data_IF_038847689239
#
_entry.id   IF_038847689239
#
_cell.length_a   1.000
_cell.length_b   1.000
_cell.length_c   1.000
_cell.angle_alpha   90.00
_cell.angle_beta   90.00
_cell.angle_gamma   90.00
#
_symmetry.space_group_name_H-M   'P 1'
#
loop_
_entity.id
_entity.type
_entity.pdbx_description
1 polymer ?
#
# COMPACT_ATOMS: atom_id res chain seq x y z
N UNK A 1 14.28 -29.90 -24.19
CA UNK A 1 14.22 -29.84 -22.78
C UNK A 1 12.86 -29.53 -22.73
N UNK A 2 11.75 -30.77 -22.52
CA UNK A 2 10.48 -30.70 -22.56
C UNK A 2 9.20 -30.05 -21.43
N UNK A 3 8.82 -29.37 -22.06
CA UNK A 3 8.23 -28.79 -20.87
C UNK A 3 7.43 -29.24 -20.53
N UNK A 4 7.27 -30.28 -19.35
CA UNK A 4 6.16 -31.07 -18.41
C UNK A 4 5.24 -30.25 -18.29
N UNK A 5 3.67 -30.24 -18.63
CA UNK A 5 3.04 -30.13 -18.40
C UNK A 5 2.28 -30.40 -17.21
N UNK A 6 2.62 -29.97 -16.18
CA UNK A 6 2.02 -30.41 -15.16
C UNK A 6 0.89 -30.11 -14.93
N UNK A 7 0.27 -30.87 -14.99
CA UNK A 7 -1.46 -30.61 -15.32
C UNK A 7 -1.73 -30.18 -13.68
N UNK A 8 -1.51 -29.37 -12.95
CA UNK A 8 -1.40 -28.32 -11.80
C UNK A 8 -3.26 -27.90 -11.82
N UNK A 9 -4.11 -28.52 -11.24
CA UNK A 9 -5.20 -28.18 -11.14
C UNK A 9 -5.26 -27.04 -10.31
N UNK A 10 -5.71 -25.85 -11.50
CA UNK A 10 -5.55 -24.18 -11.04
C UNK A 10 -6.39 -24.24 -9.76
N UNK A 11 -5.91 -23.98 -8.47
CA UNK A 11 -6.10 -23.74 -7.52
C UNK A 11 -6.73 -22.39 -7.37
N UNK A 12 -8.15 -21.74 -8.00
CA UNK A 12 -8.68 -20.44 -8.09
C UNK A 12 -9.60 -20.09 -6.42
N UNK A 13 -8.93 -21.16 -5.55
CA UNK A 13 -9.89 -20.22 -4.14
C UNK A 13 -9.35 -19.00 -3.51
N UNK A 14 -8.16 -18.52 -3.69
CA UNK A 14 -8.01 -17.65 -3.51
C UNK A 14 -8.93 -16.68 -4.33
N UNK A 15 -9.12 -16.63 -5.24
CA UNK A 15 -9.84 -15.98 -6.25
C UNK A 15 -11.71 -15.47 -5.61
N UNK A 16 -11.91 -16.80 -5.83
CA UNK A 16 -13.41 -16.66 -5.38
C UNK A 16 -13.58 -16.03 -4.18
N UNK A 17 -12.75 -16.66 -2.85
CA UNK A 17 -13.04 -16.44 -1.84
C UNK A 17 -13.18 -15.04 -1.48
N UNK A 18 -11.78 -14.03 -1.96
CA UNK A 18 -11.48 -12.73 -2.45
C UNK A 18 -12.77 -11.98 -2.88
N UNK A 19 -13.08 -12.93 -4.19
CA UNK A 19 -14.64 -12.42 -4.73
C UNK A 19 -15.25 -12.38 -3.70
N UNK A 20 -15.81 -13.67 -3.12
CA UNK A 20 -17.08 -13.32 -2.39
C UNK A 20 -16.80 -12.02 -1.27
N UNK A 21 -16.14 -12.16 -0.26
CA UNK A 21 -16.07 -11.69 0.50
C UNK A 21 -16.21 -9.79 0.41
N UNK A 22 -15.23 -9.31 -1.58
CA UNK A 22 -15.39 -8.27 -1.45
C UNK A 22 -16.99 -7.90 -1.74
N UNK A 23 -17.56 -8.97 -2.56
CA UNK A 23 -18.88 -8.94 -2.68
C UNK A 23 -20.06 -8.52 -1.77
N UNK A 24 -20.01 -9.02 -0.50
CA UNK A 24 -20.59 -9.05 0.51
C UNK A 24 -20.58 -7.79 1.41
N UNK A 25 -19.01 -7.26 1.41
CA UNK A 25 -18.98 -5.87 1.44
C UNK A 25 -19.69 -4.83 0.90
N UNK A 26 -19.42 -4.96 -0.52
CA UNK A 26 -20.22 -4.38 -1.12
C UNK A 26 -21.63 -4.10 -0.70
N UNK A 27 -22.65 -5.62 -1.16
CA UNK A 27 -23.39 -5.24 -0.95
C UNK A 27 -23.92 -5.07 0.47
N UNK A 28 -23.60 -4.71 1.73
CA UNK A 28 -23.33 -4.48 2.96
C UNK A 28 -23.51 -2.96 2.71
N UNK A 29 -22.42 -2.15 2.23
CA UNK A 29 -22.90 -0.59 1.65
C UNK A 29 -23.54 -0.24 1.21
N UNK A 30 -24.05 -1.14 0.19
CA UNK A 30 -25.42 -1.06 -0.64
C UNK A 30 -26.46 -0.85 0.01
N UNK A 31 -27.07 -2.17 0.60
CA UNK A 31 -28.40 -2.64 1.62
C UNK A 31 -27.98 -1.98 2.76
N UNK A 32 -27.35 -1.48 3.53
CA UNK A 32 -27.40 -0.90 4.99
C UNK A 32 -26.26 -0.31 5.16
N UNK A 33 -26.59 0.95 4.99
CA UNK A 33 -25.70 2.43 4.42
C UNK A 33 -25.14 3.09 5.73
N UNK A 34 -26.13 3.27 6.26
CA UNK A 34 -26.12 3.69 7.78
C UNK A 34 -25.31 2.77 8.95
N UNK A 35 -26.01 1.74 8.53
CA UNK A 35 -25.09 0.96 9.88
C UNK A 35 -23.60 0.71 9.31
N UNK A 36 -23.20 0.71 7.61
CA UNK A 36 -21.92 0.09 7.20
C UNK A 36 -20.85 1.93 7.77
N UNK A 37 -21.86 2.83 8.09
CA UNK A 37 -20.81 4.17 8.40
C UNK A 37 -20.52 4.04 9.87
N UNK A 38 -21.59 3.47 10.76
CA UNK A 38 -21.40 3.56 11.75
C UNK A 38 -20.21 2.38 12.51
N UNK A 39 -20.59 1.41 11.58
CA UNK A 39 -19.60 0.31 12.43
C UNK A 39 -18.24 0.81 11.75
N UNK A 40 -18.22 0.99 10.41
CA UNK A 40 -16.68 1.69 9.80
C UNK A 40 -16.65 2.57 10.97
N UNK A 41 -17.18 3.15 11.04
CA UNK A 41 -16.30 4.80 11.94
C UNK A 41 -15.83 4.74 13.17
N UNK A 42 -16.67 3.46 13.94
CA UNK A 42 -16.61 2.42 15.33
C UNK A 42 -14.75 1.59 15.26
N UNK A 43 -14.78 1.53 13.87
CA UNK A 43 -13.70 0.49 13.81
C UNK A 43 -12.37 1.09 13.85
N UNK A 44 -12.36 2.02 12.71
CA UNK A 44 -12.06 3.42 12.71
C UNK A 44 -11.23 3.99 13.71
N UNK A 45 -11.99 4.66 14.52
CA UNK A 45 -11.81 5.19 16.26
C UNK A 45 -11.58 4.07 16.90
N UNK A 46 -11.23 2.72 16.98
CA UNK A 46 -10.83 1.75 17.78
C UNK A 46 -9.21 1.57 17.41
N UNK A 47 -9.31 1.63 16.12
CA UNK A 47 -8.16 1.75 15.25
C UNK A 47 -6.81 2.59 15.56
N UNK A 48 -7.37 3.84 15.48
CA UNK A 48 -6.98 5.24 15.65
C UNK A 48 -6.46 5.48 17.00
N UNK A 49 -7.37 4.88 18.02
CA UNK A 49 -7.30 5.31 19.63
C UNK A 49 -5.99 4.07 20.13
N UNK A 50 -6.43 2.77 19.64
CA UNK A 50 -5.97 1.87 20.42
C UNK A 50 -4.11 1.01 20.00
N UNK A 51 -4.22 1.62 18.49
CA UNK A 51 -3.09 1.14 17.51
C UNK A 51 -2.29 2.11 16.77
N UNK A 52 -2.83 3.32 17.27
CA UNK A 52 -2.31 4.39 16.45
C UNK A 52 -0.83 4.70 16.99
N UNK A 53 -0.07 4.28 18.13
CA UNK A 53 1.23 4.30 18.17
C UNK A 53 1.73 3.53 17.53
N UNK A 54 1.23 2.07 17.55
CA UNK A 54 1.64 0.81 16.88
C UNK A 54 2.12 1.18 15.25
N UNK A 55 0.79 2.16 14.64
CA UNK A 55 1.14 2.18 12.91
C UNK A 55 2.46 3.75 13.51
N UNK A 56 2.49 4.17 13.66
CA UNK A 56 3.19 5.47 13.47
C UNK A 56 4.79 4.37 13.86
N UNK A 57 4.63 3.74 15.24
CA UNK A 57 6.08 2.86 15.00
C UNK A 57 6.52 1.93 14.29
N UNK A 58 5.46 1.29 13.11
CA UNK A 58 6.16 0.73 12.08
C UNK A 58 6.07 1.53 10.69
N UNK A 59 5.79 2.52 10.52
CA UNK A 59 5.64 3.35 9.86
C UNK A 59 7.67 3.97 10.04
N UNK A 60 7.64 4.79 10.73
CA UNK A 60 8.89 5.14 11.41
C UNK A 60 9.87 3.74 10.85
N UNK A 61 9.79 2.56 12.16
CA UNK A 61 10.91 1.55 11.64
C UNK A 61 11.22 0.90 10.19
N UNK A 62 10.35 1.41 9.24
CA UNK A 62 10.24 0.86 7.62
C UNK A 62 11.38 2.05 7.38
N UNK A 63 11.05 3.00 7.40
CA UNK A 63 12.08 4.06 7.28
C UNK A 63 13.87 3.73 7.43
N UNK A 64 13.79 3.63 9.03
CA UNK A 64 14.88 3.29 9.52
C UNK A 64 15.41 2.20 9.13
N UNK A 65 15.02 0.62 8.04
CA UNK A 65 15.27 -0.11 7.97
C UNK A 65 15.09 -0.24 6.55
N UNK A 66 14.83 0.55 5.87
CA UNK A 66 15.20 1.08 4.03
C UNK A 66 16.33 2.08 4.33
N UNK A 67 16.95 2.77 5.05
CA UNK A 67 17.95 3.22 4.92
C UNK A 67 19.15 2.62 5.72
N UNK A 68 18.61 1.70 6.73
CA UNK A 68 20.05 0.97 7.02
C UNK A 68 20.17 0.18 5.98
N UNK A 69 19.67 -1.19 5.00
CA UNK A 69 19.45 -2.37 4.02
C UNK A 69 19.77 -1.42 3.36
N UNK A 70 19.82 -0.18 2.80
CA UNK A 70 20.45 0.33 1.43
C UNK A 70 21.76 0.76 1.56
N UNK A 71 22.05 1.08 3.07
CA UNK A 71 23.21 1.94 2.98
C UNK A 71 24.43 1.37 3.81
N UNK A 72 24.19 0.79 4.79
CA UNK A 72 24.66 0.68 5.99
C UNK A 72 24.71 -1.45 6.28
N UNK A 73 23.87 -2.09 5.25
CA UNK A 73 23.31 -3.48 5.45
C UNK A 73 24.62 -4.55 4.57
N UNK A 74 24.89 -5.29 4.83
CA UNK A 74 25.87 -5.90 4.12
C UNK A 74 25.19 -6.94 2.78
N UNK A 75 23.99 -6.77 2.95
CA UNK A 75 23.22 -7.24 1.71
C UNK A 75 22.86 -5.82 0.92
N UNK A 76 23.16 -5.21 0.78
CA UNK A 76 23.00 -3.61 0.26
C UNK A 76 23.04 -4.13 -1.41
N UNK A 77 24.53 -5.07 -1.45
CA UNK A 77 24.56 -5.38 -2.90
C UNK A 77 24.11 -6.59 -3.69
N UNK A 78 23.43 -7.19 -2.98
CA UNK A 78 22.79 -8.35 -3.24
C UNK A 78 21.97 -8.23 -4.71
N UNK A 79 22.33 -8.45 -5.73
CA UNK A 79 21.19 -8.08 -6.77
C UNK A 79 19.82 -9.16 -6.56
N UNK A 80 18.68 -8.61 -6.90
CA UNK A 80 17.52 -8.79 -6.87
C UNK A 80 17.48 -10.14 -8.10
N UNK A 81 18.51 -11.29 -8.36
CA UNK A 81 18.02 -12.12 -9.67
C UNK A 81 19.02 -12.85 -9.46
N UNK A 82 19.64 -14.06 -10.19
CA UNK A 82 20.81 -14.87 -10.61
C UNK A 82 22.43 -13.66 -10.06
N UNK A 83 22.99 -13.90 -9.82
CA UNK A 83 24.61 -13.56 -9.78
C UNK A 83 24.87 -12.78 -10.91
N UNK A 84 24.62 -13.14 -12.18
CA UNK A 84 25.20 -12.70 -13.45
C UNK A 84 23.91 -11.85 -14.06
N UNK A 85 22.88 -11.66 -13.22
CA UNK A 85 21.74 -11.10 -14.14
C UNK A 85 22.62 -9.39 -14.05
N UNK A 86 21.63 -8.51 -15.07
CA UNK A 86 21.78 -7.78 -15.18
C UNK A 86 20.08 -6.81 -15.32
N UNK A 87 20.28 -5.13 -14.97
CA UNK A 87 18.82 -4.91 -15.29
C UNK A 87 18.20 -4.92 -16.33
N UNK A 88 16.98 -5.13 -16.45
CA UNK A 88 16.40 -5.53 -18.04
C UNK A 88 15.90 -3.73 -18.64
N UNK A 89 15.92 -2.59 -17.74
CA UNK A 89 15.52 -0.95 -17.66
C UNK A 89 17.14 -0.35 -17.69
N UNK A 90 17.06 0.59 -18.14
CA UNK A 90 18.15 1.32 -17.91
C UNK A 90 17.01 2.45 -16.88
N UNK A 91 18.42 2.50 -16.22
CA UNK A 91 17.87 3.45 -14.92
C UNK A 91 16.60 4.86 -15.05
N UNK A 92 17.38 5.63 -16.38
CA UNK A 92 15.93 6.57 -16.34
C UNK A 92 14.52 5.91 -17.02
N UNK A 93 14.68 4.82 -18.01
CA UNK A 93 12.87 3.91 -17.24
C UNK A 93 12.74 3.43 -16.26
N UNK A 94 13.81 3.19 -15.81
CA UNK A 94 13.05 2.58 -14.38
C UNK A 94 12.97 3.51 -13.35
N UNK A 95 13.17 4.54 -13.52
CA UNK A 95 13.16 5.97 -12.65
C UNK A 95 11.55 6.78 -12.81
N UNK A 96 11.71 6.79 -14.41
CA UNK A 96 10.35 6.89 -14.99
C UNK A 96 9.27 6.04 -14.21
N UNK A 97 9.34 4.92 -14.77
CA UNK A 97 8.43 3.55 -14.49
C UNK A 97 8.23 4.20 -12.86
N UNK A 98 8.61 4.56 -11.94
CA UNK A 98 8.80 4.54 -10.41
C UNK A 98 7.71 6.01 -10.42
N UNK A 99 7.71 7.27 -10.88
CA UNK A 99 6.81 8.31 -10.70
C UNK A 99 5.93 8.36 -11.05
N UNK A 100 5.15 7.05 -12.60
CA UNK A 100 4.21 6.69 -13.24
C UNK A 100 3.44 6.38 -12.51
N UNK A 101 3.93 4.99 -11.84
CA UNK A 101 3.42 4.14 -10.94
C UNK A 101 2.74 5.01 -9.69
N UNK A 102 3.52 6.13 -9.23
CA UNK A 102 3.39 6.53 -8.20
C UNK A 102 2.86 7.83 -7.72
N UNK A 103 2.06 8.24 -8.82
CA UNK A 103 1.66 9.60 -8.75
C UNK A 103 -0.01 9.24 -9.47
N UNK A 104 -0.31 9.14 -7.95
CA UNK A 104 -1.89 8.88 -8.20
C UNK A 104 -2.81 9.95 -8.13
N UNK A 105 -4.11 9.52 -7.93
CA UNK A 105 -5.13 10.43 -7.81
C UNK A 105 -5.37 10.99 -6.10
N UNK A 106 -4.70 10.55 -5.55
CA UNK A 106 -4.22 11.01 -4.07
C UNK A 106 -3.22 12.47 -3.89
N UNK A 107 -2.56 12.50 -4.52
CA UNK A 107 -1.72 13.46 -4.98
C UNK A 107 -2.96 14.60 -5.52
N UNK A 108 -3.53 14.24 -6.32
CA UNK A 108 -3.94 15.34 -7.07
C UNK A 108 -5.47 16.19 -5.78
N UNK A 109 -5.85 15.40 -5.23
CA UNK A 109 -7.07 15.01 -4.06
C UNK A 109 -6.33 15.89 -3.39
N UNK A 110 -5.06 15.33 -2.41
CA UNK A 110 -4.56 16.04 -1.06
C UNK A 110 -3.49 16.47 -1.37
N UNK A 111 -2.89 16.97 -2.46
CA UNK A 111 -1.59 17.95 -2.52
C UNK A 111 -2.08 19.61 -2.39
N UNK A 112 -3.19 19.38 -2.67
CA UNK A 112 -3.58 21.17 -1.96
C UNK A 112 -4.30 20.84 -0.84
N UNK A 113 -5.78 20.01 -0.80
CA UNK A 113 -6.60 20.20 0.63
C UNK A 113 -5.55 19.96 2.00
N UNK A 114 -4.93 18.94 1.94
CA UNK A 114 -4.20 18.86 3.19
C UNK A 114 -3.34 19.71 3.70
N UNK A 115 -2.60 20.48 3.10
CA UNK A 115 -1.53 21.21 3.63
C UNK A 115 -2.78 22.54 3.82
N UNK A 116 -3.69 23.14 3.45
CA UNK A 116 -4.89 23.79 3.51
C UNK A 116 -5.37 23.62 4.98
N UNK A 117 -5.85 22.01 5.13
CA UNK A 117 -6.51 21.67 6.26
C UNK A 117 -5.73 21.67 7.68
N UNK A 118 -4.45 21.89 7.63
CA UNK A 118 -2.99 21.55 8.45
C UNK A 118 -3.51 23.00 8.64
N UNK A 119 -3.14 24.06 7.72
CA UNK A 119 -2.85 25.60 7.90
C UNK A 119 -4.17 25.89 8.76
N UNK A 120 -5.29 25.95 8.56
CA UNK A 120 -6.53 26.12 9.10
C UNK A 120 -7.00 25.40 10.54
N UNK A 121 -6.40 24.14 10.95
CA UNK A 121 -6.66 23.36 11.64
C UNK A 121 -5.43 22.87 12.70
N UNK A 122 -4.39 23.31 12.44
CA UNK A 122 -2.98 23.44 13.17
C UNK A 122 -3.07 22.54 14.56
N UNK A 123 -2.61 21.73 15.23
CA UNK A 123 -2.01 21.27 16.62
C UNK A 123 -1.36 21.73 16.87
N UNK A 124 -1.45 22.34 18.22
CA UNK A 124 -0.50 23.35 19.04
C UNK A 124 0.19 24.69 18.71
N UNK A 125 -0.10 25.28 17.13
CA UNK A 125 0.02 26.59 17.39
C UNK A 125 -1.59 26.65 16.77
N UNK A 126 -1.24 28.64 16.74
CA UNK A 126 -2.92 29.17 16.43
C UNK A 126 -2.87 29.05 14.64
N UNK A 127 -4.11 28.66 14.05
CA UNK A 127 -4.40 28.46 12.39
C UNK A 127 -4.51 30.38 11.93
N UNK A 128 -3.84 29.37 10.61
CA UNK A 128 -3.52 31.69 10.05
C UNK A 128 -2.44 32.24 9.77
N UNK A 129 -1.40 31.69 11.06
CA UNK A 129 -0.37 31.89 11.24
C UNK A 129 0.83 31.82 10.71
N UNK A 130 2.08 32.36 10.63
CA UNK A 130 3.24 31.55 9.87
C UNK A 130 3.43 30.61 10.63
N UNK A 131 3.71 30.29 12.12
CA UNK A 131 3.63 28.74 12.07
C UNK A 131 2.81 28.07 12.00
N UNK A 132 1.75 28.00 11.51
CA UNK A 132 0.63 27.10 11.58
C UNK A 132 1.37 26.85 9.30
N UNK A 133 1.69 27.78 8.56
CA UNK A 133 2.18 27.23 7.51
C UNK A 133 3.43 26.78 7.61
N UNK A 134 4.61 26.25 8.15
CA UNK A 134 5.30 25.55 8.62
C UNK A 134 4.79 24.24 9.25
N UNK A 135 4.37 24.41 9.71
CA UNK A 135 3.42 22.91 10.65
C UNK A 135 2.49 22.37 9.04
N UNK A 136 2.10 23.37 8.60
CA UNK A 136 1.10 22.20 7.28
C UNK A 136 1.98 22.11 6.58
N UNK A 137 3.11 22.67 5.82
CA UNK A 137 4.04 21.59 4.61
C UNK A 137 5.12 20.58 6.02
N UNK A 138 4.76 21.04 6.81
CA UNK A 138 6.29 19.55 7.56
C UNK A 138 5.45 18.59 7.41
N UNK A 139 4.18 18.63 8.42
CA UNK A 139 3.44 17.56 8.03
C UNK A 139 2.50 16.79 6.73
N UNK A 140 2.08 17.74 5.50
CA UNK A 140 2.30 17.45 4.53
C UNK A 140 3.41 16.68 3.74
N UNK A 141 4.50 17.03 3.89
CA UNK A 141 6.11 16.44 3.54
C UNK A 141 6.34 15.27 4.32
N UNK A 142 5.65 15.18 5.38
CA UNK A 142 5.79 13.87 6.35
C UNK A 142 5.06 12.83 6.05
N UNK A 143 3.63 12.83 5.35
CA UNK A 143 2.46 12.25 4.86
C UNK A 143 2.97 11.67 3.60
N UNK A 144 3.65 12.37 2.51
CA UNK A 144 3.82 12.22 1.00
C UNK A 144 5.50 12.16 1.06
N UNK A 145 6.28 12.03 2.26
CA UNK A 145 7.50 12.04 1.70
C UNK A 145 8.08 10.90 2.30
N UNK A 146 8.98 10.13 3.01
CA UNK A 146 10.10 9.25 3.01
C UNK A 146 9.04 8.20 3.45
N UNK A 147 8.04 8.04 4.63
CA UNK A 147 7.55 6.82 5.39
C UNK A 147 6.74 6.27 4.57
N UNK A 148 5.75 6.67 3.57
CA UNK A 148 5.08 5.94 2.67
C UNK A 148 5.98 5.23 1.43
N UNK A 149 6.74 5.57 0.96
CA UNK A 149 7.95 5.18 -0.06
C UNK A 149 8.81 4.19 0.41
N UNK A 150 9.39 4.20 1.99
CA UNK A 150 10.17 3.20 2.60
C UNK A 150 8.95 1.93 3.13
N UNK A 151 7.80 2.02 3.00
CA UNK A 151 7.24 1.08 3.44
C UNK A 151 6.85 0.26 2.04
N UNK A 152 6.64 0.64 1.10
CA UNK A 152 6.77 0.38 -0.41
C UNK A 152 7.82 -0.61 -0.90
N UNK A 153 8.67 0.10 -0.68
CA UNK A 153 10.14 -0.17 -0.79
C UNK A 153 10.86 -1.45 -0.21
N UNK A 154 10.41 -1.53 1.54
CA UNK A 154 10.59 -3.07 2.10
C UNK A 154 9.63 -3.79 1.93
N UNK A 155 8.34 -3.72 0.99
CA UNK A 155 7.44 -4.88 0.53
C UNK A 155 7.72 -5.39 -0.66
N UNK A 156 7.86 -4.05 -1.52
CA UNK A 156 8.67 -4.40 -2.79
C UNK A 156 10.03 -5.23 -2.94
N UNK A 157 10.75 -4.77 -1.67
CA UNK A 157 12.14 -5.70 -2.01
C UNK A 157 11.73 -7.23 -1.19
N UNK A 158 11.23 -7.35 -0.35
CA UNK A 158 11.01 -9.02 -0.17
C UNK A 158 10.34 -9.50 -0.96
N UNK A 159 9.22 -9.08 -1.77
CA UNK A 159 8.91 -9.68 -2.90
C UNK A 159 9.84 -10.16 -4.10
N UNK A 160 10.37 -9.02 -4.30
CA UNK A 160 11.39 -8.97 -5.93
C UNK A 160 12.15 -9.96 -4.90
N UNK A 161 13.05 -10.04 -3.84
CA UNK A 161 14.23 -11.14 -3.20
C UNK A 161 13.54 -12.48 -3.72
N UNK A 162 11.92 -12.74 -2.97
CA UNK A 162 11.26 -14.28 -3.11
C UNK A 162 11.53 -14.84 -4.45
N UNK A 163 10.52 -13.48 -5.50
CA UNK A 163 10.47 -13.85 -6.79
C UNK A 163 11.64 -14.03 -7.53
N UNK A 164 12.46 -12.92 -7.53
CA UNK A 164 13.69 -12.99 -8.46
C UNK A 164 14.93 -13.57 -8.00
N UNK A 165 15.25 -13.85 -6.65
CA UNK A 165 16.32 -14.37 -6.17
C UNK A 165 15.90 -15.61 -5.63
N UNK A 166 15.30 -16.01 -4.87
CA UNK A 166 14.70 -17.43 -4.79
C UNK A 166 14.00 -17.91 -5.63
N UNK A 167 13.60 -17.78 -6.54
CA UNK A 167 12.27 -18.16 -7.45
C UNK A 167 11.34 -18.97 -7.31
N UNK A 168 10.67 -18.13 -5.87
CA UNK A 168 9.04 -18.52 -5.24
C UNK A 168 8.42 -17.56 -6.20
N UNK A 169 6.79 -18.09 -6.38
CA UNK A 169 5.39 -17.37 -6.86
C UNK A 169 5.84 -16.37 -6.34
N UNK A 170 5.25 -15.20 -7.20
CA UNK A 170 5.23 -13.36 -6.78
C UNK A 170 3.96 -13.29 -5.59
N UNK A 171 3.99 -14.39 -4.67
CA UNK A 171 2.54 -13.72 -3.85
C UNK A 171 3.49 -13.32 -2.59
N UNK A 172 2.26 -12.44 -1.89
CA UNK A 172 2.61 -12.35 -0.68
C UNK A 172 2.70 -13.23 0.07
N UNK A 173 2.21 -13.93 0.25
CA UNK A 173 2.16 -15.52 1.14
C UNK A 173 3.95 -16.24 1.31
N UNK A 174 4.43 -15.95 0.12
CA UNK A 174 6.08 -16.31 -0.34
C UNK A 174 7.07 -15.29 0.21
N UNK A 175 6.88 -14.04 0.87
CA UNK A 175 6.83 -13.66 1.67
C UNK A 175 7.25 -13.91 2.96
N UNK A 176 6.47 -14.58 3.72
CA UNK A 176 6.31 -15.38 4.63
C UNK A 176 7.46 -16.87 4.96
N UNK A 177 7.72 -17.54 3.45
CA UNK A 177 8.48 -18.44 3.73
C UNK A 177 9.35 -19.34 4.58
N UNK A 178 10.26 -18.15 4.30
CA UNK A 178 11.31 -17.81 5.62
C UNK A 178 11.30 -18.24 7.26
N UNK A 179 9.65 -17.90 7.47
CA UNK A 179 9.21 -17.36 9.10
C UNK A 179 8.22 -18.63 9.01
N UNK A 180 7.86 -18.85 8.53
CA UNK A 180 6.28 -20.12 8.41
C UNK A 180 7.08 -21.25 8.14
N UNK A 181 7.88 -21.33 6.68
CA UNK A 181 7.85 -22.34 6.33
C UNK A 181 7.29 -22.65 4.67
N UNK A 182 7.99 -23.64 4.33
CA UNK A 182 6.69 -23.91 2.21
C UNK A 182 5.53 -24.44 2.96
N UNK A 183 5.49 -25.29 3.47
CA UNK A 183 4.36 -26.72 3.95
C UNK A 183 3.18 -25.43 4.27
N UNK A 184 3.19 -24.97 5.48
CA UNK A 184 2.78 -23.84 6.01
C UNK A 184 1.92 -23.00 5.06
N UNK A 185 2.74 -21.78 4.15
CA UNK A 185 2.08 -21.24 3.10
C UNK A 185 1.72 -21.86 2.15
N UNK A 186 2.36 -23.20 1.58
CA UNK A 186 1.51 -24.09 0.32
C UNK A 186 0.16 -24.14 0.89
N UNK A 187 -0.04 -24.60 2.27
CA UNK A 187 -1.52 -24.58 2.86
C UNK A 187 -2.37 -23.70 2.98
N UNK A 188 -3.53 -23.37 4.21
CA UNK A 188 -4.81 -22.25 4.17
C UNK A 188 -3.95 -21.07 5.04
N UNK A 189 -2.81 -21.03 5.27
CA UNK A 189 -2.57 -19.93 5.97
C UNK A 189 -1.90 -18.97 4.95
N UNK A 190 -1.33 -19.55 3.73
CA UNK A 190 -0.54 -18.79 2.84
C UNK A 190 -1.66 -17.95 2.28
N UNK A 191 -3.16 -19.09 1.29
CA UNK A 191 -4.29 -18.42 1.24
C UNK A 191 -4.95 -17.26 2.01
N UNK A 192 -4.90 -17.73 3.08
CA UNK A 192 -5.50 -16.16 4.54
C UNK A 192 -4.46 -14.69 3.76
N UNK A 193 -3.09 -15.09 3.98
CA UNK A 193 -2.49 -13.99 3.79
C UNK A 193 -2.70 -13.34 2.12
N UNK A 194 -2.73 -14.37 1.36
CA UNK A 194 -3.12 -13.84 -0.19
C UNK A 194 -4.64 -13.37 -0.27
N UNK A 195 -5.86 -13.78 0.16
CA UNK A 195 -6.92 -13.29 0.45
C UNK A 195 -7.03 -11.64 1.19
N UNK A 196 -6.27 -11.63 2.13
CA UNK A 196 -6.01 -10.23 2.66
C UNK A 196 -5.47 -9.20 2.17
N UNK A 197 -4.36 -9.92 1.40
CA UNK A 197 -3.76 -8.68 0.48
C UNK A 197 -4.78 -8.57 -1.09
N UNK A 198 -5.49 -9.09 -1.76
CA UNK A 198 -6.65 -9.13 -2.25
C UNK A 198 -7.14 -8.01 -1.67
N UNK A 199 -7.87 -8.30 -0.82
CA UNK A 199 -8.98 -7.55 0.35
C UNK A 199 -8.16 -6.21 0.50
N UNK A 200 -6.95 -5.80 0.79
CA UNK A 200 -6.17 -4.49 1.25
C UNK A 200 -6.25 -4.23 -0.07
N UNK A 201 -5.70 -4.95 -1.04
CA UNK A 201 -5.50 -4.13 -2.51
C UNK A 201 -6.79 -3.55 -3.12
N UNK A 202 -7.95 -4.04 -3.32
CA UNK A 202 -9.19 -3.75 -3.22
C UNK A 202 -9.66 -2.39 -2.89
N UNK A 203 -9.65 -2.60 -1.50
CA UNK A 203 -10.40 -1.06 -0.59
C UNK A 203 -9.55 -0.41 -0.50
N UNK A 204 -7.63 -0.87 -1.23
CA UNK A 204 -7.37 1.00 -1.48
C UNK A 204 -7.48 1.14 -2.38
N UNK A 205 -7.61 0.88 -3.81
CA UNK A 205 -7.64 1.47 -4.93
C UNK A 205 -9.57 1.75 -5.46
N UNK A 206 -10.24 1.15 -4.30
CA UNK A 206 -11.90 1.94 -4.17
C UNK A 206 -11.72 2.99 -3.75
N UNK A 207 -10.96 3.38 -2.57
CA UNK A 207 -11.14 4.56 -2.03
C UNK A 207 -9.82 5.81 -3.19
N UNK A 208 -9.25 5.42 -3.41
CA UNK A 208 -8.59 6.25 -4.02
C UNK A 208 -9.63 6.85 -5.19
N UNK A 209 -10.20 5.66 -6.23
CA UNK A 209 -11.20 5.95 -7.45
C UNK A 209 -12.05 6.77 -6.89
N UNK A 210 -12.74 6.41 -6.22
CA UNK A 210 -13.80 7.29 -4.96
C UNK A 210 -13.53 8.83 -4.90
N UNK A 211 -12.37 9.07 -4.43
CA UNK A 211 -11.66 10.24 -4.16
C UNK A 211 -11.66 10.78 -5.76
N UNK A 212 -11.40 10.41 -6.68
CA UNK A 212 -11.59 11.05 -8.24
C UNK A 212 -12.25 11.24 -8.38
N UNK A 213 -13.66 10.14 -9.00
CA UNK A 213 -14.96 10.64 -8.86
C UNK A 213 -15.64 11.79 -8.44
N UNK A 214 -15.58 11.43 -7.00
CA UNK A 214 -15.65 13.11 -5.91
C UNK A 214 -15.32 14.25 -6.56
N UNK A 215 -14.04 14.36 -6.68
CA UNK A 215 -13.37 15.44 -7.69
C UNK A 215 -13.89 15.75 -9.25
N UNK A 216 -13.60 14.73 -10.15
CA UNK A 216 -14.55 14.96 -10.96
C UNK A 216 -15.70 15.54 -11.15
N UNK A 217 -16.72 14.66 -10.19
CA UNK A 217 -17.93 15.25 -10.17
C UNK A 217 -18.23 17.05 -9.75
N UNK A 218 -17.40 17.10 -8.92
CA UNK A 218 -17.32 18.73 -8.28
C UNK A 218 -16.77 19.49 -9.44
N UNK A 219 -15.79 19.24 -9.96
CA UNK A 219 -15.17 20.00 -11.25
C UNK A 219 -16.25 20.21 -12.18
N UNK A 220 -17.23 19.41 -12.47
CA UNK A 220 -18.26 19.31 -13.60
C UNK A 220 -19.32 20.23 -13.12
N UNK A 221 -19.85 19.52 -11.50
CA UNK A 221 -20.49 21.08 -11.05
C UNK A 221 -20.56 22.45 -11.27
N UNK A 222 -18.83 22.32 -11.08
CA UNK A 222 -18.81 23.88 -10.85
C UNK A 222 -18.81 24.83 -12.08
N UNK A 223 -18.02 23.66 -13.56
CA UNK A 223 -18.51 24.51 -14.59
C UNK A 223 -19.52 24.03 -15.53
N UNK A 224 -20.36 23.33 -14.96
CA UNK A 224 -21.58 22.80 -16.02
C UNK A 224 -22.77 23.06 -14.84
N UNK A 225 -22.85 23.58 -13.36
CA UNK A 225 -23.94 23.28 -12.61
C UNK A 225 -24.48 22.00 -12.24
#
# INVERSE_FOLDING_TARGET
>A
MEKSKLNVKKDNSVYYISLAVTLLIVLWGLLAPSNFEKVGNGVFSFLVNEFGWFYTLSMSSFVIFAVWIGFFSKYKDIRLGPDDSKPEYSNISWFAMLFSAGMGIGLVFWGAAEPLNHFMAPLGVEAGTEAAKEFAVSKSFLHWGLHPWANYSVLALALAYMQFRKNKPGLISSVFIPLLGEDVVSGWAGKLIDILAVFATVAGVATSLGLGTYQINSGLNFLFG
#
